data_IF_206030014847
#
_entry.id   IF_206030014847
#
_cell.length_a   1.000
_cell.length_b   1.000
_cell.length_c   1.000
_cell.angle_alpha   90.00
_cell.angle_beta   90.00
_cell.angle_gamma   90.00
#
_symmetry.space_group_name_H-M   'P 1'
#
loop_
_entity.id
_entity.type
_entity.pdbx_description
1 polymer ?
#
# COMPACT_ATOMS: atom_id res chain seq x y z
N UNK A 1 8.27 -4.81 -27.49
CA UNK A 1 8.47 -3.53 -26.60
C UNK A 1 8.38 -4.57 -25.25
N UNK A 2 9.45 -4.72 -24.67
CA UNK A 2 9.97 -5.49 -23.31
C UNK A 2 9.01 -5.13 -21.78
N UNK A 3 8.42 -6.60 -21.72
CA UNK A 3 7.30 -6.43 -20.32
C UNK A 3 8.61 -6.36 -18.95
N UNK A 4 9.35 -5.72 -18.83
CA UNK A 4 9.85 -5.48 -18.06
C UNK A 4 9.94 -5.44 -16.52
N UNK A 5 8.58 -5.03 -16.69
CA UNK A 5 8.19 -4.79 -15.18
C UNK A 5 7.02 -6.01 -14.38
N UNK A 6 6.63 -6.69 -15.10
CA UNK A 6 6.06 -8.40 -15.07
C UNK A 6 7.01 -9.34 -14.17
N UNK A 7 7.52 -9.06 -12.77
CA UNK A 7 7.87 -10.37 -12.39
C UNK A 7 6.87 -11.26 -11.94
N UNK A 8 7.25 -12.49 -12.40
CA UNK A 8 6.84 -13.62 -11.89
C UNK A 8 6.37 -13.72 -10.57
N UNK A 9 4.37 -14.36 -10.30
CA UNK A 9 4.31 -14.20 -8.97
C UNK A 9 4.87 -15.90 -8.77
N UNK A 10 4.50 -15.56 -7.36
CA UNK A 10 4.87 -17.45 -6.45
C UNK A 10 3.60 -18.52 -7.01
N UNK A 11 3.27 -19.26 -7.04
CA UNK A 11 2.60 -20.23 -7.53
C UNK A 11 1.86 -20.26 -5.81
N UNK A 12 0.65 -20.09 -6.23
CA UNK A 12 -0.03 -21.02 -5.08
C UNK A 12 -1.08 -22.22 -4.98
N UNK A 13 -1.05 -22.94 -3.86
CA UNK A 13 -2.17 -24.10 -4.06
C UNK A 13 -3.73 -23.66 -4.34
N UNK A 14 -4.08 -24.15 -5.19
CA UNK A 14 -5.75 -24.30 -5.59
C UNK A 14 -5.99 -25.17 -5.84
N UNK A 15 -7.39 -25.75 -4.65
CA UNK A 15 -8.05 -26.50 -4.62
C UNK A 15 -9.21 -25.77 -4.75
N UNK A 16 -10.30 -26.71 -5.73
CA UNK A 16 -11.73 -26.46 -5.95
C UNK A 16 -12.75 -27.82 -5.71
N UNK A 17 -12.70 -27.76 -4.69
CA UNK A 17 -13.52 -29.14 -4.12
C UNK A 17 -14.85 -28.94 -4.95
N UNK A 18 -15.77 -30.40 -5.17
CA UNK A 18 -16.29 -30.57 -6.67
C UNK A 18 -18.23 -29.73 -6.24
N UNK A 19 -18.49 -30.18 -4.58
CA UNK A 19 -20.01 -30.18 -4.08
C UNK A 19 -19.76 -28.78 -3.27
N UNK A 20 -18.57 -28.05 -2.79
CA UNK A 20 -18.76 -27.17 -2.13
C UNK A 20 -18.96 -25.85 -2.75
N UNK A 21 -20.38 -24.89 -1.99
CA UNK A 21 -20.30 -23.74 -2.66
C UNK A 21 -20.14 -23.10 -1.81
N UNK A 22 -19.15 -22.05 -2.91
CA UNK A 22 -17.84 -20.99 -1.76
C UNK A 22 -18.58 -19.97 -1.61
N UNK A 23 -19.78 -19.47 -0.92
CA UNK A 23 -20.48 -18.03 -0.96
C UNK A 23 -20.12 -17.05 -0.88
N UNK A 24 -18.91 -17.03 -1.59
CA UNK A 24 -17.70 -15.56 -1.62
C UNK A 24 -16.72 -15.71 -0.48
N UNK A 25 -16.68 -16.58 0.91
CA UNK A 25 -15.53 -16.48 1.41
C UNK A 25 -14.21 -17.15 1.04
N UNK A 26 -13.91 -18.37 0.02
CA UNK A 26 -13.08 -19.01 -0.68
C UNK A 26 -12.76 -20.18 -0.02
N UNK A 27 -12.20 -21.07 -0.67
CA UNK A 27 -11.82 -22.21 -0.83
C UNK A 27 -11.32 -22.79 0.86
N UNK A 28 -11.88 -23.55 1.79
CA UNK A 28 -11.95 -24.04 2.98
C UNK A 28 -10.39 -24.74 2.94
N UNK A 29 -9.97 -25.34 2.05
CA UNK A 29 -8.60 -26.03 1.74
C UNK A 29 -7.41 -25.03 1.39
N UNK A 30 -7.81 -23.76 1.29
CA UNK A 30 -7.18 -23.28 1.38
C UNK A 30 -5.86 -22.78 2.06
N UNK A 31 -4.71 -23.30 1.93
CA UNK A 31 -3.41 -22.78 3.15
C UNK A 31 -3.08 -21.34 3.02
N UNK A 32 -3.94 -20.62 4.00
CA UNK A 32 -3.64 -19.51 4.26
C UNK A 32 -3.44 -19.13 6.06
N UNK A 33 -2.65 -18.46 6.93
CA UNK A 33 -2.45 -17.88 8.02
C UNK A 33 -3.37 -16.90 8.33
N UNK A 34 -4.06 -17.03 9.62
CA UNK A 34 -5.46 -16.20 10.12
C UNK A 34 -4.97 -14.90 9.63
N UNK A 35 -3.52 -14.21 9.77
CA UNK A 35 -3.07 -12.97 9.82
C UNK A 35 -2.98 -12.72 7.85
N UNK A 36 -2.97 -13.39 7.27
CA UNK A 36 -2.89 -13.18 6.15
C UNK A 36 -3.86 -12.16 5.42
N UNK A 37 -5.16 -12.28 5.99
CA UNK A 37 -6.64 -11.69 5.83
C UNK A 37 -6.23 -10.01 6.61
N UNK A 38 -5.08 -9.60 7.36
CA UNK A 38 -4.70 -8.50 7.83
C UNK A 38 -3.76 -7.83 6.86
N UNK A 39 -2.38 -8.36 6.16
CA UNK A 39 -1.67 -8.43 5.36
C UNK A 39 -1.72 -7.54 4.18
N UNK A 40 -2.02 -6.08 4.15
CA UNK A 40 -2.20 -5.84 2.81
C UNK A 40 -0.79 -5.62 1.59
N UNK A 41 0.26 -6.00 2.42
CA UNK A 41 1.77 -5.88 1.81
C UNK A 41 2.16 -7.00 1.29
N UNK A 42 1.51 -8.28 1.42
CA UNK A 42 2.06 -9.67 0.93
C UNK A 42 1.50 -9.64 -0.48
N UNK A 43 0.40 -8.99 -0.96
CA UNK A 43 0.06 -9.36 -2.28
C UNK A 43 0.93 -8.70 -3.81
N UNK A 44 2.21 -9.39 -3.50
CA UNK A 44 3.15 -9.13 -4.78
C UNK A 44 3.47 -8.03 -4.89
N UNK A 45 4.60 -8.14 -5.68
CA UNK A 45 5.49 -6.78 -5.82
C UNK A 45 4.95 -6.20 -6.92
N UNK A 46 4.41 -5.36 -6.85
CA UNK A 46 2.72 -4.10 -7.46
C UNK A 46 4.23 -2.87 -8.34
N UNK A 47 4.26 -2.80 -9.29
CA UNK A 47 4.76 -2.28 -10.02
C UNK A 47 4.06 -0.34 -9.46
N UNK A 48 4.38 0.64 -10.03
CA UNK A 48 4.35 1.83 -9.31
C UNK A 48 3.14 2.30 -9.24
N UNK A 49 2.34 1.96 -10.10
CA UNK A 49 1.25 2.56 -10.78
C UNK A 49 0.27 1.78 -9.43
N UNK A 50 0.60 0.26 -8.97
CA UNK A 50 -0.32 -0.30 -7.92
C UNK A 50 0.18 -0.37 -6.78
N UNK A 51 1.12 0.70 -6.83
CA UNK A 51 1.24 1.17 -4.81
C UNK A 51 0.49 2.60 -4.82
N UNK A 52 0.78 3.61 -5.96
CA UNK A 52 0.25 4.30 -5.45
C UNK A 52 -1.33 4.31 -5.14
N UNK A 53 -2.03 3.31 -6.36
CA UNK A 53 -3.29 2.81 -5.93
C UNK A 53 -3.61 2.28 -4.50
N UNK A 54 -3.03 1.53 -3.73
CA UNK A 54 -3.02 0.83 -2.42
C UNK A 54 -2.52 1.94 -1.67
N UNK A 55 -1.80 3.03 -1.81
CA UNK A 55 -0.82 3.71 -0.76
C UNK A 55 -2.73 5.27 -0.57
N UNK A 56 -3.26 5.37 -1.56
CA UNK A 56 -4.58 5.89 -1.71
C UNK A 56 -6.12 5.40 -1.26
N UNK A 57 -5.89 4.16 -1.23
CA UNK A 57 -6.93 3.22 -0.70
C UNK A 57 -6.59 3.07 0.77
N UNK A 58 -5.05 3.48 1.51
CA UNK A 58 -5.10 3.30 2.51
C UNK A 58 -4.90 4.62 3.44
N UNK A 59 -4.79 5.62 2.26
CA UNK A 59 -5.24 6.81 2.96
C UNK A 59 -7.12 7.09 3.25
N UNK A 60 -7.45 6.56 2.30
CA UNK A 60 -9.22 6.75 2.61
C UNK A 60 -9.42 5.47 3.55
N UNK A 61 -8.85 4.52 4.01
CA UNK A 61 -9.28 3.77 5.52
C UNK A 61 -9.24 4.66 6.72
N UNK A 62 -10.52 5.09 7.07
CA UNK A 62 -10.27 5.57 8.76
C UNK A 62 -9.23 5.02 9.35
N UNK A 63 -8.22 5.61 9.48
CA UNK A 63 -7.15 5.58 10.56
C UNK A 63 -7.23 6.23 11.67
N UNK A 64 -6.51 5.69 12.78
CA UNK A 64 -6.78 6.44 13.93
C UNK A 64 -5.95 7.70 13.84
N UNK A 65 -7.07 8.94 15.13
CA UNK A 65 -6.69 10.34 15.15
C UNK A 65 -5.26 10.36 15.31
N UNK A 66 -4.47 9.20 15.72
CA UNK A 66 -2.89 8.89 16.00
C UNK A 66 -1.96 8.72 14.81
N UNK A 67 -3.00 8.08 14.26
CA UNK A 67 -2.69 7.68 12.59
C UNK A 67 -2.37 8.48 11.79
N UNK A 68 -3.08 9.39 11.42
CA UNK A 68 -3.19 11.15 10.97
C UNK A 68 -1.78 12.09 11.48
N UNK A 69 -2.18 12.03 12.60
CA UNK A 69 -0.94 13.04 13.12
C UNK A 69 -0.12 12.63 13.02
N UNK A 70 0.65 11.54 13.05
CA UNK A 70 1.66 10.75 13.03
C UNK A 70 2.77 10.89 11.29
N UNK A 71 1.76 10.66 10.11
CA UNK A 71 1.28 10.92 8.80
C UNK A 71 1.84 12.11 7.92
N UNK A 72 1.39 12.94 8.93
CA UNK A 72 0.92 14.43 8.91
C UNK A 72 2.53 14.84 8.98
N UNK A 73 3.14 14.83 10.58
CA UNK A 73 3.95 15.25 10.87
C UNK A 73 5.28 14.16 10.25
N UNK A 74 5.54 13.55 9.32
CA UNK A 74 6.56 12.91 8.32
C UNK A 74 6.20 13.08 7.29
N UNK A 75 5.24 14.04 6.69
CA UNK A 75 4.93 14.43 5.63
C UNK A 75 6.04 15.79 5.72
N UNK A 76 5.73 16.88 6.63
CA UNK A 76 6.16 17.83 7.30
C UNK A 76 7.38 18.39 7.37
N UNK A 77 8.15 17.06 8.32
CA UNK A 77 9.87 16.65 7.80
C UNK A 77 10.37 16.09 6.84
N UNK A 78 9.67 16.09 5.58
CA UNK A 78 10.54 15.38 4.40
C UNK A 78 10.31 16.45 3.71
N UNK A 79 9.13 17.72 3.58
CA UNK A 79 8.98 18.58 2.83
C UNK A 79 10.33 19.21 3.43
N UNK A 80 10.40 20.01 5.00
CA UNK A 80 11.51 20.52 5.20
C UNK A 80 12.75 20.14 5.08
N UNK A 81 13.24 18.64 5.02
CA UNK A 81 14.40 18.29 4.86
C UNK A 81 14.79 18.68 2.89
N UNK A 82 13.64 18.99 2.25
CA UNK A 82 13.85 18.78 1.19
C UNK A 82 13.90 20.19 0.60
N UNK A 83 12.75 21.19 1.24
CA UNK A 83 13.06 22.63 0.81
C UNK A 83 15.19 23.04 1.66
N UNK A 84 15.24 22.55 2.53
CA UNK A 84 16.79 22.84 3.27
C UNK A 84 17.65 22.33 2.06
N UNK A 85 17.51 21.21 1.73
CA UNK A 85 18.64 20.27 0.59
C UNK A 85 18.80 21.29 -0.78
N UNK A 86 17.45 22.20 -1.03
CA UNK A 86 17.40 22.97 -2.58
C UNK A 86 17.91 24.69 -1.84
N UNK A 87 18.19 25.11 -0.30
CA UNK A 87 18.32 25.84 -0.22
C UNK A 87 17.10 27.19 -0.04
N UNK A 88 16.04 26.63 -0.42
CA UNK A 88 14.74 27.33 -0.83
C UNK A 88 14.19 28.71 0.06
N UNK A 89 14.07 29.35 -0.40
CA UNK A 89 13.71 30.46 0.57
C UNK A 89 12.53 30.92 0.98
N UNK A 90 11.78 30.63 2.09
CA UNK A 90 10.81 30.45 3.06
C UNK A 90 10.39 32.14 3.00
N UNK A 91 10.96 32.87 2.81
CA UNK A 91 10.62 34.30 2.77
C UNK A 91 9.73 35.13 2.26
N UNK A 92 9.87 34.18 1.00
CA UNK A 92 8.96 34.26 -0.48
C UNK A 92 7.63 34.17 0.21
N UNK A 93 6.76 33.46 0.91
CA UNK A 93 5.91 33.21 1.48
C UNK A 93 5.29 34.36 3.04
N UNK A 94 6.01 35.00 3.20
CA UNK A 94 6.09 35.38 4.48
C UNK A 94 6.14 37.50 3.95
N UNK A 95 6.47 37.52 2.73
CA UNK A 95 6.24 38.93 2.79
C UNK A 95 4.69 39.54 2.10
N UNK A 96 4.60 39.90 2.55
CA UNK A 96 2.96 41.26 2.90
C UNK A 96 3.03 41.73 4.12
#
# INVERSE_FOLDING_TARGET
MGKFSKLRKNKKFNYTPRYYDDKGEGSPYKIEHKLDKFRPTMDGRRGLKGKFGRAMDDLKRSGSRNQKIRTLIIIAILILIFLYIIDFDLSIFITR
#
